data_IF_275219029558
#
_entry.id   IF_275219029558
#
_cell.length_a   1.000
_cell.length_b   1.000
_cell.length_c   1.000
_cell.angle_alpha   90.00
_cell.angle_beta   90.00
_cell.angle_gamma   90.00
#
_symmetry.space_group_name_H-M   'P 1'
#
loop_
_entity.id
_entity.type
_entity.pdbx_description
1 polymer ?
#
# COMPACT_ATOMS: atom_id res chain seq x y z
N UNK A 1 21.76 -2.08 -5.17
CA UNK A 1 20.63 -2.87 -5.60
C UNK A 1 19.99 -3.54 -4.66
N UNK A 2 18.59 -3.55 -4.48
CA UNK A 2 17.37 -4.15 -3.67
C UNK A 2 17.73 -5.50 -4.04
N UNK A 3 17.61 -6.21 -2.86
CA UNK A 3 17.68 -7.68 -3.44
C UNK A 3 16.73 -8.49 -4.22
N UNK A 4 17.20 -9.68 -5.03
CA UNK A 4 15.89 -10.17 -6.17
C UNK A 4 14.49 -10.96 -4.94
N UNK A 5 13.69 -10.17 -5.63
CA UNK A 5 12.69 -11.57 -4.30
C UNK A 5 12.42 -13.19 -4.43
N UNK A 6 12.84 -13.69 -3.72
CA UNK A 6 12.46 -15.36 -3.91
C UNK A 6 11.01 -15.43 -4.38
N UNK A 7 9.95 -15.26 -4.15
CA UNK A 7 8.58 -15.32 -4.68
C UNK A 7 7.79 -13.81 -4.88
N UNK A 8 7.28 -13.80 -6.19
CA UNK A 8 6.33 -12.72 -6.67
C UNK A 8 4.93 -13.60 -7.41
N UNK A 9 3.97 -13.19 -6.75
CA UNK A 9 2.42 -13.31 -6.87
C UNK A 9 2.12 -12.88 -8.66
N UNK A 10 1.22 -13.01 -9.26
CA UNK A 10 0.99 -11.92 -10.45
C UNK A 10 0.38 -10.82 -9.17
N UNK A 11 -0.23 -10.25 -10.12
CA UNK A 11 -0.74 -9.33 -9.79
C UNK A 11 -2.47 -9.09 -9.55
N UNK A 12 -3.33 -9.48 -8.41
CA UNK A 12 -4.17 -9.07 -8.15
C UNK A 12 -4.97 -8.06 -8.42
N UNK A 13 -6.44 -8.13 -9.10
CA UNK A 13 -7.03 -6.59 -9.33
C UNK A 13 -8.39 -7.23 -8.23
N UNK A 14 -8.62 -6.57 -7.41
CA UNK A 14 -9.99 -6.89 -6.45
C UNK A 14 -11.05 -5.51 -6.96
N UNK A 15 -11.97 -5.78 -7.08
CA UNK A 15 -13.00 -4.78 -7.92
C UNK A 15 -12.91 -3.39 -7.55
N UNK A 16 -12.46 -2.86 -8.61
CA UNK A 16 -12.07 -1.67 -8.70
C UNK A 16 -10.62 -0.97 -9.37
N UNK A 17 -10.24 -2.41 -9.78
CA UNK A 17 -9.08 -2.23 -10.72
C UNK A 17 -7.68 -1.66 -10.48
N UNK A 18 -7.51 -1.65 -8.99
CA UNK A 18 -6.31 -1.56 -8.53
C UNK A 18 -5.46 -2.94 -8.35
N UNK A 19 -3.97 -2.90 -8.81
CA UNK A 19 -3.70 -4.37 -9.25
C UNK A 19 -2.57 -4.20 -7.55
N UNK A 20 -2.60 -5.36 -7.33
CA UNK A 20 -1.42 -5.65 -5.96
C UNK A 20 -0.63 -6.54 -6.23
N UNK A 21 0.66 -6.60 -6.22
CA UNK A 21 1.56 -7.29 -6.42
C UNK A 21 2.13 -7.57 -5.17
N UNK A 22 2.36 -8.73 -4.16
CA UNK A 22 3.43 -9.11 -3.23
C UNK A 22 4.72 -10.05 -3.63
N UNK A 23 5.52 -9.21 -3.17
CA UNK A 23 6.54 -10.34 -3.24
C UNK A 23 7.57 -10.70 -1.98
N UNK A 24 8.53 -12.14 -1.45
CA UNK A 24 8.49 -12.12 -0.51
C UNK A 24 10.43 -12.48 -1.08
N UNK A 25 11.29 -11.82 -0.03
CA UNK A 25 12.77 -11.92 -0.59
C UNK A 25 13.44 -13.08 0.85
N UNK A 26 14.81 -13.39 0.50
CA UNK A 26 15.45 -14.57 1.17
C UNK A 26 15.64 -14.01 2.69
N UNK A 27 15.58 -12.96 3.31
CA UNK A 27 16.14 -11.94 4.41
C UNK A 27 14.42 -12.12 5.14
N UNK A 28 13.60 -12.91 4.47
CA UNK A 28 11.86 -12.89 5.38
C UNK A 28 11.46 -11.33 5.08
N UNK A 29 11.65 -10.05 4.26
CA UNK A 29 11.14 -9.53 4.05
C UNK A 29 10.42 -9.75 3.59
N UNK A 30 8.81 -8.75 3.22
CA UNK A 30 7.50 -8.87 2.24
C UNK A 30 7.65 -7.25 1.89
N UNK A 31 7.20 -7.06 0.58
CA UNK A 31 7.15 -6.19 0.00
C UNK A 31 5.60 -6.05 -0.77
N UNK A 32 4.54 -5.03 -0.57
CA UNK A 32 3.39 -4.72 -1.72
C UNK A 32 3.49 -3.72 -2.42
N UNK A 33 3.41 -4.15 -3.13
CA UNK A 33 2.95 -3.23 -4.55
C UNK A 33 1.78 -3.01 -5.24
N UNK A 34 1.43 -1.63 -4.60
CA UNK A 34 -0.27 -1.13 -4.88
C UNK A 34 0.51 0.23 -5.83
N UNK A 35 -1.19 -0.45 -6.97
CA UNK A 35 -1.03 0.75 -7.60
C UNK A 35 -1.93 1.88 -7.24
N UNK A 36 -2.00 3.32 -8.06
CA UNK A 36 -3.09 4.50 -7.69
C UNK A 36 -2.83 4.71 -6.15
N UNK A 37 -1.71 5.59 -6.27
CA UNK A 37 -1.43 6.52 -5.09
C UNK A 37 -2.54 7.82 -5.50
N UNK A 38 -2.14 8.04 -3.90
CA UNK A 38 -2.02 8.10 -2.49
C UNK A 38 -2.23 6.84 -1.45
N UNK A 39 -1.90 6.06 -0.52
CA UNK A 39 -2.51 5.55 0.66
C UNK A 39 -1.68 5.50 1.65
N UNK A 40 -2.41 5.73 2.60
CA UNK A 40 -1.95 5.40 4.08
C UNK A 40 -1.96 4.41 4.88
N UNK A 41 -0.92 4.11 5.46
CA UNK A 41 -0.98 2.92 6.46
C UNK A 41 -2.03 3.02 7.82
N UNK A 42 -3.44 2.81 7.96
CA UNK A 42 -4.35 3.19 8.85
C UNK A 42 -4.19 1.91 9.91
N UNK A 43 -3.63 1.11 9.53
CA UNK A 43 -3.24 -0.34 10.71
C UNK A 43 -2.22 -1.14 10.42
N UNK A 44 -1.23 -1.26 11.66
CA UNK A 44 0.14 -2.08 11.46
C UNK A 44 0.20 -3.20 13.35
N UNK A 45 -0.27 -4.19 13.11
CA UNK A 45 -0.55 -4.82 14.12
C UNK A 45 0.71 -6.20 13.72
N UNK A 46 2.40 -5.67 13.96
CA UNK A 46 3.87 -6.41 14.12
C UNK A 46 4.58 -7.28 14.97
N UNK A 47 3.82 -7.05 15.88
CA UNK A 47 4.24 -7.85 17.63
C UNK A 47 2.93 -8.52 17.87
N UNK A 48 3.61 -9.63 18.38
CA UNK A 48 2.30 -10.70 19.18
C UNK A 48 3.18 -12.01 18.86
N UNK A 49 2.29 -12.87 19.51
CA UNK A 49 2.66 -14.44 19.49
C UNK A 49 3.10 -14.88 18.20
N UNK A 50 4.46 -15.21 17.78
CA UNK A 50 4.65 -15.55 16.03
C UNK A 50 3.84 -16.94 15.80
N UNK A 51 3.51 -17.96 16.90
CA UNK A 51 2.87 -19.17 16.55
C UNK A 51 0.92 -19.20 16.54
N UNK A 52 0.49 -17.89 17.13
CA UNK A 52 -0.77 -17.97 17.04
C UNK A 52 -1.27 -16.68 16.53
N UNK A 53 -0.95 -15.90 16.33
CA UNK A 53 -0.66 -14.58 15.77
C UNK A 53 -0.63 -13.80 14.08
N UNK A 54 -1.45 -13.14 13.32
CA UNK A 54 -0.88 -12.66 12.47
C UNK A 54 -0.59 -11.36 12.01
N UNK A 55 0.64 -11.42 10.95
CA UNK A 55 0.70 -9.68 11.34
C UNK A 55 0.22 -9.33 10.16
N UNK A 56 -0.70 -8.12 10.79
CA UNK A 56 -1.97 -7.48 9.94
C UNK A 56 -1.19 -5.70 9.20
N UNK A 57 -1.52 -5.34 7.84
CA UNK A 57 -0.77 -4.04 7.44
C UNK A 57 -2.09 -3.68 6.59
N UNK A 58 -2.46 -2.84 6.83
CA UNK A 58 -4.36 -2.25 6.41
C UNK A 58 -3.59 -0.44 5.36
N UNK A 59 -3.57 -0.58 4.67
CA UNK A 59 -3.61 1.03 3.80
C UNK A 59 -4.91 1.24 3.10
N UNK A 60 -5.32 2.51 3.25
CA UNK A 60 -6.50 3.55 2.65
C UNK A 60 -5.90 4.36 1.57
N UNK A 61 -6.51 4.59 0.59
CA UNK A 61 -7.04 5.75 -0.28
C UNK A 61 -7.00 6.83 0.63
N UNK A 62 -6.17 7.84 0.79
CA UNK A 62 -6.31 8.85 1.37
C UNK A 62 -7.69 10.02 1.34
N UNK A 63 -8.75 9.63 1.95
CA UNK A 63 -10.08 10.15 1.97
C UNK A 63 -10.69 10.60 3.05
N UNK A 64 -10.40 9.45 4.08
CA UNK A 64 -10.82 9.73 5.72
C UNK A 64 -9.58 9.96 6.42
N UNK A 65 -9.87 11.01 7.33
CA UNK A 65 -9.15 10.99 8.47
C UNK A 65 -7.30 10.51 8.77
N UNK A 66 -6.39 11.06 7.61
CA UNK A 66 -5.14 10.54 7.48
C UNK A 66 -4.37 11.93 6.84
N UNK A 67 -3.17 11.88 7.31
CA UNK A 67 -2.28 12.60 6.89
C UNK A 67 -2.28 12.83 5.46
N UNK A 68 -2.15 11.73 4.38
CA UNK A 68 -2.12 11.85 3.31
C UNK A 68 -3.17 11.89 2.35
N UNK A 69 -4.13 12.37 3.43
CA UNK A 69 -5.76 12.90 2.52
C UNK A 69 -5.35 14.35 2.03
N UNK A 70 -4.91 14.81 2.92
CA UNK A 70 -4.55 16.50 3.01
C UNK A 70 -3.55 16.62 1.69
N UNK A 71 -2.69 16.04 1.58
CA UNK A 71 -1.72 15.64 0.30
C UNK A 71 -2.22 15.44 -0.96
N UNK A 72 -3.14 15.05 -1.06
CA UNK A 72 -3.55 14.32 -2.16
C UNK A 72 -5.04 15.34 -2.46
N UNK A 73 -5.56 15.66 -1.42
CA UNK A 73 -7.54 16.53 -1.70
C UNK A 73 -6.48 17.52 -2.91
N UNK A 74 -5.37 18.03 -2.58
CA UNK A 74 -4.72 19.11 -2.62
C UNK A 74 -3.66 19.45 -3.84
N UNK A 75 -3.57 18.04 -4.02
CA UNK A 75 -2.87 17.25 -5.31
C UNK A 75 -4.07 17.64 -6.61
N UNK A 76 -4.99 16.74 -6.13
CA UNK A 76 -5.86 16.98 -7.25
C UNK A 76 -6.75 18.07 -6.85
N UNK A 77 -6.73 18.90 -6.09
CA UNK A 77 -7.45 20.40 -6.49
C UNK A 77 -6.41 20.88 -7.40
N UNK A 78 -4.70 20.83 -7.12
CA UNK A 78 -4.11 21.49 -8.49
C UNK A 78 -3.88 21.20 -9.25
N UNK A 79 -3.92 20.24 -9.68
CA UNK A 79 -3.93 19.22 -10.94
C UNK A 79 -5.82 19.18 -11.58
N UNK A 80 -6.64 20.44 -10.92
CA UNK A 80 -8.21 21.07 -11.80
C UNK A 80 -7.51 21.93 -12.14
N UNK A 81 -6.97 22.92 -11.69
CA UNK A 81 -6.62 23.84 -11.27
C UNK A 81 -5.80 24.42 -12.76
N UNK A 82 -4.59 23.73 -12.50
CA UNK A 82 -3.68 23.66 -13.98
C UNK A 82 -4.47 23.42 -15.70
N UNK A 83 -6.16 22.60 -15.61
CA UNK A 83 -7.08 22.62 -16.88
C UNK A 83 -7.77 23.52 -16.73
N UNK A 84 -7.69 24.59 -16.61
CA UNK A 84 -9.16 25.57 -16.44
C UNK A 84 -8.17 26.45 -16.74
#
# INVERSE_FOLDING_TARGET
>A
MPPRPALTTDPHAPAGGRRVRVSAYPDGSIRFKVDGLPYVLTEAYLSGNPEKDKAILKISPGKQGSSASHNYAELLESRNKDKG
#
